data_IF_065431148858
#
_entry.id   IF_065431148858
#
_cell.length_a   1.000
_cell.length_b   1.000
_cell.length_c   1.000
_cell.angle_alpha   90.00
_cell.angle_beta   90.00
_cell.angle_gamma   90.00
#
_symmetry.space_group_name_H-M   'P 1'
#
loop_
_entity.id
_entity.type
_entity.pdbx_description
1 polymer ?
#
# COMPACT_ATOMS: atom_id res chain seq x y z
N UNK A 1 -2.38 -13.55 16.09
CA UNK A 1 -2.61 -14.05 17.27
C UNK A 1 -1.93 -15.61 17.71
N UNK A 2 -0.80 -15.00 18.54
CA UNK A 2 -0.10 -16.42 19.31
C UNK A 2 0.98 -16.13 19.17
N UNK A 3 1.54 -15.23 18.93
CA UNK A 3 3.27 -14.83 19.12
C UNK A 3 4.17 -15.07 20.67
N UNK A 4 5.08 -15.35 20.99
CA UNK A 4 5.58 -14.93 21.93
C UNK A 4 6.06 -13.55 22.37
N UNK A 5 5.67 -13.05 23.75
CA UNK A 5 6.07 -11.64 23.80
C UNK A 5 7.52 -11.35 23.68
N UNK A 6 7.72 -10.22 22.97
CA UNK A 6 8.94 -9.91 22.36
C UNK A 6 9.14 -8.26 23.02
N UNK A 7 8.49 -7.81 24.04
CA UNK A 7 8.75 -6.63 24.24
C UNK A 7 10.01 -6.41 25.04
N UNK A 8 10.63 -5.24 24.93
CA UNK A 8 12.01 -5.34 25.83
C UNK A 8 13.40 -5.78 24.82
N UNK A 9 12.85 -6.44 23.76
CA UNK A 9 13.75 -7.16 22.96
C UNK A 9 14.07 -6.39 21.78
N UNK A 10 15.86 -6.42 21.15
CA UNK A 10 16.10 -5.75 20.06
C UNK A 10 15.58 -6.15 18.59
N UNK A 11 14.82 -5.64 17.75
CA UNK A 11 14.41 -6.23 16.75
C UNK A 11 15.53 -6.69 15.88
N UNK A 12 16.68 -6.75 15.94
CA UNK A 12 18.26 -6.89 15.41
C UNK A 12 17.75 -8.95 14.50
N UNK A 13 17.17 -9.72 15.25
CA UNK A 13 16.89 -11.03 14.71
C UNK A 13 15.98 -10.67 13.92
N UNK A 14 14.88 -10.18 14.06
CA UNK A 14 13.87 -9.96 12.84
C UNK A 14 14.49 -9.45 11.62
N UNK A 15 15.45 -8.26 11.72
CA UNK A 15 16.39 -7.85 9.86
C UNK A 15 17.24 -9.11 9.68
N UNK A 16 17.95 -9.84 10.57
CA UNK A 16 19.06 -10.58 10.41
C UNK A 16 18.34 -11.87 9.64
N UNK A 17 17.20 -12.25 9.96
CA UNK A 17 16.08 -13.10 9.87
C UNK A 17 15.66 -12.38 8.13
N UNK A 18 15.56 -11.48 7.38
CA UNK A 18 15.13 -10.44 6.64
C UNK A 18 13.49 -10.72 6.81
N UNK A 19 13.28 -10.55 7.54
CA UNK A 19 11.17 -10.59 7.81
C UNK A 19 10.63 -9.30 7.68
N UNK A 20 10.15 -9.12 6.49
CA UNK A 20 9.48 -8.09 6.21
C UNK A 20 8.80 -7.08 6.63
N UNK A 21 8.63 -7.73 8.30
CA UNK A 21 7.52 -7.02 9.65
C UNK A 21 8.88 -5.77 10.11
N UNK A 22 10.17 -5.95 9.84
CA UNK A 22 11.05 -4.76 9.87
C UNK A 22 11.76 -4.29 9.02
N UNK A 23 11.29 -4.51 7.94
CA UNK A 23 12.04 -3.58 6.28
C UNK A 23 13.36 -3.95 6.52
N UNK A 24 13.73 -4.91 6.55
CA UNK A 24 15.90 -4.96 6.32
C UNK A 24 15.80 -4.20 7.03
N UNK A 25 15.79 -3.03 8.20
CA UNK A 25 16.18 -2.27 8.91
C UNK A 25 15.72 -0.82 8.01
N UNK A 26 14.99 -0.64 7.31
CA UNK A 26 14.42 0.22 7.12
C UNK A 26 13.20 0.76 7.53
N UNK A 27 12.61 0.54 8.58
CA UNK A 27 11.34 1.07 8.35
C UNK A 27 11.33 2.35 8.74
N UNK A 28 10.12 3.22 8.92
CA UNK A 28 9.96 4.41 9.37
C UNK A 28 9.75 5.20 10.46
N UNK A 29 11.35 6.03 10.62
CA UNK A 29 11.53 6.69 11.80
C UNK A 29 10.81 7.73 12.04
N UNK A 30 9.84 7.73 13.25
CA UNK A 30 9.08 9.27 13.14
C UNK A 30 9.75 10.18 13.83
N UNK A 31 9.41 11.43 13.52
CA UNK A 31 9.35 12.57 14.58
C UNK A 31 8.25 12.56 14.93
N UNK A 32 8.15 13.92 15.77
CA UNK A 32 6.79 14.00 15.82
C UNK A 32 5.48 14.92 15.40
N UNK A 33 5.97 15.15 14.02
CA UNK A 33 5.21 15.62 13.07
C UNK A 33 4.81 14.07 12.02
N UNK A 34 5.72 13.08 12.35
CA UNK A 34 5.31 12.20 11.40
C UNK A 34 4.53 10.73 12.48
N UNK A 35 5.13 11.38 14.07
CA UNK A 35 3.65 10.66 14.70
C UNK A 35 2.49 11.07 14.89
N UNK A 36 2.60 12.35 14.34
CA UNK A 36 1.46 13.09 14.37
C UNK A 36 0.71 12.77 12.93
N UNK A 37 1.37 12.65 12.17
CA UNK A 37 0.60 11.48 10.72
C UNK A 37 0.27 10.19 10.67
N UNK A 38 1.14 9.44 11.38
CA UNK A 38 0.67 8.10 12.04
C UNK A 38 -0.75 8.15 12.52
N UNK A 39 -0.89 9.06 13.56
CA UNK A 39 -2.42 9.02 14.29
C UNK A 39 -3.32 9.65 13.51
N UNK A 40 -2.98 10.74 12.44
CA UNK A 40 -4.18 11.27 11.36
C UNK A 40 -4.16 9.65 10.62
N UNK A 41 -3.36 8.95 9.80
CA UNK A 41 -3.65 8.46 9.37
C UNK A 41 -4.55 6.52 9.43
N UNK A 42 -4.38 6.77 11.35
CA UNK A 42 -4.75 6.05 11.75
C UNK A 42 -6.53 6.17 12.08
N UNK A 43 -7.04 7.30 12.05
CA UNK A 43 -8.26 7.86 11.58
C UNK A 43 -9.31 6.75 10.89
N UNK A 44 -10.16 5.96 11.41
CA UNK A 44 -10.95 4.79 10.53
C UNK A 44 -12.21 5.12 10.36
N UNK A 45 -12.73 5.65 9.21
CA UNK A 45 -13.78 6.02 8.10
C UNK A 45 -14.98 5.17 9.06
N UNK A 46 -14.93 3.84 8.54
CA UNK A 46 -15.69 2.87 8.82
C UNK A 46 -16.52 2.59 10.03
N UNK A 47 -17.81 2.84 10.09
CA UNK A 47 -19.36 2.21 10.63
C UNK A 47 -19.32 1.18 10.83
N UNK A 48 -19.50 0.30 9.77
CA UNK A 48 -19.16 -1.16 9.48
C UNK A 48 -18.62 -1.52 8.30
N UNK A 49 -18.85 -2.94 7.50
CA UNK A 49 -18.51 -3.61 6.46
C UNK A 49 -18.96 -3.18 5.03
N UNK A 50 -20.25 -2.18 5.11
CA UNK A 50 -20.31 -1.54 3.72
C UNK A 50 -20.26 -0.43 4.18
N UNK A 51 -20.38 0.47 5.19
CA UNK A 51 -20.63 1.83 5.56
C UNK A 51 -19.23 2.81 5.97
N UNK A 52 -19.16 3.82 5.28
CA UNK A 52 -18.19 5.08 6.32
C UNK A 52 -19.01 6.19 6.35
N UNK A 53 -18.30 6.46 7.08
CA UNK A 53 -18.31 8.12 7.93
C UNK A 53 -17.74 9.00 6.80
N UNK A 54 -18.53 10.11 6.20
CA UNK A 54 -17.76 11.11 5.14
C UNK A 54 -17.37 12.02 5.60
N UNK A 55 -17.66 12.32 6.33
CA UNK A 55 -17.08 13.80 7.82
C UNK A 55 -15.40 13.22 8.25
N UNK A 56 -15.80 11.83 8.53
CA UNK A 56 -14.21 10.94 8.79
C UNK A 56 -13.41 11.51 8.28
N UNK A 57 -13.59 10.80 6.94
CA UNK A 57 -12.99 10.59 5.69
C UNK A 57 -12.25 12.11 5.18
N UNK A 58 -13.64 13.02 5.01
CA UNK A 58 -13.21 14.45 5.08
C UNK A 58 -12.17 15.20 5.90
N UNK A 59 -12.63 15.02 7.25
CA UNK A 59 -11.62 15.40 8.14
C UNK A 59 -10.29 14.55 8.30
N UNK A 60 -10.08 13.37 7.80
CA UNK A 60 -8.90 12.65 7.55
C UNK A 60 -8.21 13.17 6.16
N UNK A 61 -8.95 13.63 5.32
CA UNK A 61 -8.30 14.18 4.35
C UNK A 61 -7.75 15.70 4.28
N UNK A 62 -8.56 16.39 4.71
CA UNK A 62 -8.07 17.71 5.42
C UNK A 62 -6.60 17.62 6.51
N UNK A 63 -6.45 17.01 7.16
CA UNK A 63 -5.17 17.35 8.08
C UNK A 63 -4.50 16.42 7.45
N UNK A 64 -4.63 15.24 6.58
CA UNK A 64 -3.46 14.77 5.32
C UNK A 64 -2.93 15.70 4.33
N UNK A 65 -3.86 16.76 4.13
CA UNK A 65 -3.62 17.88 2.95
C UNK A 65 -2.47 19.09 3.70
N UNK A 66 -3.06 19.29 5.14
CA UNK A 66 -2.08 20.47 5.91
C UNK A 66 -0.65 19.29 6.58
N UNK A 67 -0.98 18.82 6.34
CA UNK A 67 0.69 17.72 6.96
C UNK A 67 1.48 17.53 5.57
N UNK A 68 0.65 17.47 4.41
CA UNK A 68 1.45 17.55 2.75
C UNK A 68 1.83 19.01 2.45
N UNK A 69 1.41 19.98 2.63
CA UNK A 69 1.37 21.46 2.43
C UNK A 69 3.35 21.43 3.26
N UNK A 70 3.08 21.63 4.63
CA UNK A 70 3.84 21.34 5.89
C UNK A 70 5.44 20.33 5.40
N UNK A 71 4.96 19.77 4.39
CA UNK A 71 6.07 18.62 3.93
C UNK A 71 6.21 17.65 5.05
N UNK A 72 5.40 17.34 6.10
CA UNK A 72 5.48 16.31 6.49
C UNK A 72 5.52 15.08 6.43
N UNK A 73 4.62 14.99 5.30
CA UNK A 73 4.29 13.58 4.48
C UNK A 73 5.66 13.48 3.47
N UNK A 74 6.60 13.94 3.45
CA UNK A 74 7.82 13.33 2.49
C UNK A 74 8.46 12.28 2.72
N UNK A 75 8.42 11.69 3.83
CA UNK A 75 8.92 10.66 4.38
C UNK A 75 8.06 9.48 4.27
N UNK A 76 6.87 9.80 4.56
CA UNK A 76 5.75 8.87 4.51
C UNK A 76 4.91 8.17 4.24
N UNK A 77 6.16 7.14 3.36
CA UNK A 77 5.32 6.85 1.92
C UNK A 77 3.38 6.09 2.31
N UNK A 78 3.08 5.61 3.49
CA UNK A 78 1.87 4.77 3.78
C UNK A 78 0.81 6.05 3.33
N UNK A 79 1.59 6.93 4.46
CA UNK A 79 0.39 8.68 4.41
C UNK A 79 -0.10 8.70 3.03
N UNK A 80 1.09 9.10 2.16
CA UNK A 80 0.74 9.82 1.11
C UNK A 80 -0.19 8.83 0.02
N UNK A 81 0.01 7.19 0.02
CA UNK A 81 -1.15 6.38 0.04
C UNK A 81 -2.14 6.73 0.22
N UNK A 82 -2.50 6.70 1.81
CA UNK A 82 -3.77 6.89 1.99
C UNK A 82 -4.60 8.50 1.74
N UNK A 83 -3.73 9.51 1.48
CA UNK A 83 -4.17 10.55 0.87
C UNK A 83 -4.95 10.06 -0.27
N UNK A 84 -3.83 9.73 -1.41
CA UNK A 84 -3.98 9.12 -2.46
C UNK A 84 -5.67 8.43 -2.66
N UNK A 85 -5.63 7.12 -1.74
CA UNK A 85 -6.73 6.30 -1.52
C UNK A 85 -8.20 7.71 -1.56
N UNK A 86 -7.96 8.48 -0.70
CA UNK A 86 -8.90 9.58 -0.36
C UNK A 86 -9.29 10.25 -1.48
N UNK A 87 -8.47 10.98 -1.95
CA UNK A 87 -8.54 11.95 -3.29
C UNK A 87 -9.50 11.11 -4.25
N UNK A 88 -9.05 10.12 -4.91
CA UNK A 88 -9.57 8.97 -5.61
C UNK A 88 -10.99 8.90 -5.34
N UNK A 89 -11.45 8.97 -4.13
CA UNK A 89 -12.90 8.99 -3.68
C UNK A 89 -13.45 9.89 -3.89
N UNK A 90 -12.60 11.31 -3.58
CA UNK A 90 -13.17 12.52 -3.40
C UNK A 90 -12.19 13.60 -3.61
N UNK A 91 -11.80 13.71 -4.99
CA UNK A 91 -10.60 14.83 -5.65
C UNK A 91 -11.35 16.27 -4.67
N UNK A 92 -10.08 16.62 -4.35
CA UNK A 92 -10.07 17.93 -3.46
C UNK A 92 -9.86 18.92 -4.61
N UNK A 93 -10.83 20.44 -4.89
CA UNK A 93 -10.71 21.55 -5.58
C UNK A 93 -9.50 22.16 -5.92
N UNK A 94 -8.49 21.93 -6.67
CA UNK A 94 -6.88 21.98 -7.11
C UNK A 94 -6.09 21.93 -6.44
N UNK A 95 -6.22 20.37 -5.95
CA UNK A 95 -5.53 19.72 -5.16
C UNK A 95 -4.83 18.65 -6.83
N UNK A 96 -3.30 18.02 -6.59
CA UNK A 96 -3.03 17.05 -7.32
C UNK A 96 -3.43 15.72 -7.44
N UNK A 97 -4.09 15.28 -8.82
CA UNK A 97 -4.81 14.05 -9.15
C UNK A 97 -3.94 12.76 -7.93
N UNK A 98 -4.81 11.70 -7.75
CA UNK A 98 -4.65 10.88 -6.96
C UNK A 98 -2.92 9.88 -7.16
N UNK A 99 -2.75 9.62 -8.55
CA UNK A 99 -1.89 9.23 -9.52
C UNK A 99 -0.30 10.18 -8.68
N UNK A 100 -0.66 11.29 -8.95
CA UNK A 100 1.17 12.14 -8.18
C UNK A 100 1.20 11.51 -6.81
N UNK A 101 0.28 11.42 -5.71
CA UNK A 101 0.53 10.98 -4.90
C UNK A 101 1.13 9.63 -4.24
N UNK A 102 0.74 8.72 -5.15
CA UNK A 102 1.10 7.33 -5.30
C UNK A 102 2.41 7.05 -5.52
N UNK A 103 2.97 8.37 -7.02
CA UNK A 103 4.29 8.63 -7.15
C UNK A 103 5.09 8.67 -6.34
N UNK A 104 4.79 9.81 -5.79
CA UNK A 104 5.34 10.69 -4.48
C UNK A 104 5.74 9.70 -3.59
N UNK A 105 4.68 8.48 -2.96
CA UNK A 105 4.79 7.76 -2.20
C UNK A 105 5.91 6.66 -2.65
N UNK A 106 6.05 6.05 -3.98
CA UNK A 106 7.14 5.11 -4.35
C UNK A 106 8.56 6.02 -4.23
N UNK A 107 8.76 7.00 -4.63
CA UNK A 107 9.66 8.19 -4.57
C UNK A 107 9.89 8.34 -3.26
N UNK A 108 9.33 8.59 -2.03
CA UNK A 108 9.76 8.57 -1.24
C UNK A 108 10.22 6.99 -0.62
N UNK A 109 10.09 6.05 -0.47
CA UNK A 109 10.37 4.67 -0.44
C UNK A 109 11.87 4.52 -0.71
N UNK A 110 11.92 4.83 -2.27
CA UNK A 110 12.93 4.74 -2.87
C UNK A 110 13.90 5.63 -2.44
N UNK A 111 13.71 7.29 -2.06
CA UNK A 111 14.93 8.09 -1.70
C UNK A 111 15.10 7.78 -0.18
N UNK A 112 14.36 7.52 0.44
CA UNK A 112 14.48 7.64 2.05
C UNK A 112 14.84 6.20 2.89
N UNK A 113 14.35 4.50 2.15
CA UNK A 113 13.84 3.64 2.52
C UNK A 113 14.36 2.24 1.69
N UNK A 114 15.76 3.03 0.67
CA UNK A 114 16.50 1.77 -0.36
C UNK A 114 15.29 1.00 -0.57
N UNK A 115 14.11 1.53 -1.14
CA UNK A 115 13.43 0.82 -2.14
C UNK A 115 12.49 -0.67 -0.83
N UNK A 116 12.49 -0.92 0.29
CA UNK A 116 12.10 -1.53 1.20
C UNK A 116 10.60 -1.88 1.27
N UNK A 117 9.60 -0.66 1.02
CA UNK A 117 8.61 -0.84 0.94
C UNK A 117 7.64 -1.20 -0.38
N UNK A 118 6.66 -2.15 0.19
CA UNK A 118 6.10 -3.26 -0.53
C UNK A 118 4.87 -1.91 -0.97
N UNK A 119 4.00 -1.42 0.17
CA UNK A 119 2.72 -0.45 -0.34
C UNK A 119 2.34 0.30 -0.81
N UNK A 120 3.43 1.37 -1.06
CA UNK A 120 3.57 2.16 -2.59
C UNK A 120 3.24 1.79 -3.90
N UNK A 121 3.55 0.77 -4.16
CA UNK A 121 3.47 -0.15 -5.22
C UNK A 121 2.09 -0.81 -4.61
N UNK A 122 1.41 -1.08 -4.42
CA UNK A 122 0.21 -1.83 -3.81
C UNK A 122 -1.03 -0.84 -4.17
N UNK A 123 -0.48 0.74 -3.68
CA UNK A 123 -1.79 1.49 -3.85
C UNK A 123 -1.87 1.94 -4.91
N UNK A 124 -0.53 2.59 -5.64
CA UNK A 124 -0.35 2.70 -7.23
C UNK A 124 -1.00 1.47 -8.19
N UNK A 125 -1.01 0.03 -8.09
CA UNK A 125 -1.35 -0.92 -8.65
C UNK A 125 -2.58 -1.23 -8.67
N UNK A 126 -3.20 -1.00 -7.03
CA UNK A 126 -4.96 -0.63 -7.33
C UNK A 126 -5.80 0.28 -7.54
N UNK A 127 -5.44 1.64 -7.36
CA UNK A 127 -5.55 2.45 -8.16
C UNK A 127 -5.78 2.38 -10.03
N UNK A 128 -4.24 1.74 -10.75
CA UNK A 128 -4.34 2.08 -11.83
C UNK A 128 -5.55 0.54 -12.42
N UNK A 129 -6.10 -0.27 -11.57
CA UNK A 129 -6.46 -1.43 -11.73
C UNK A 129 -8.18 -1.17 -11.61
N UNK A 130 -8.43 -0.05 -10.75
CA UNK A 130 -9.83 0.75 -10.42
C UNK A 130 -10.20 0.76 -11.47
N UNK A 131 -8.62 1.92 -11.97
CA UNK A 131 -9.56 3.00 -13.50
C UNK A 131 -9.06 2.05 -14.64
N UNK A 132 -8.78 0.82 -14.93
CA UNK A 132 -8.87 -0.18 -16.20
C UNK A 132 -7.49 -0.04 -16.94
N UNK A 133 -6.56 0.14 -16.42
CA UNK A 133 -5.26 0.48 -16.69
C UNK A 133 -3.99 -0.84 -15.93
N UNK A 134 -4.72 -1.76 -16.36
CA UNK A 134 -4.52 -3.65 -16.41
C UNK A 134 -2.60 -3.64 -16.12
N UNK A 135 -2.58 -3.22 -17.43
CA UNK A 135 -0.76 -3.76 -17.87
C UNK A 135 -0.32 -2.79 -17.10
N UNK A 136 -0.29 -1.45 -16.88
CA UNK A 136 0.53 -0.04 -15.70
C UNK A 136 -0.07 -1.18 -14.12
N UNK A 137 -1.00 -1.67 -14.01
CA UNK A 137 -1.19 -2.34 -12.35
C UNK A 137 -0.13 -3.52 -12.34
N UNK A 138 -0.34 -4.08 -13.54
CA UNK A 138 0.74 -5.64 -13.47
C UNK A 138 1.84 -5.36 -13.07
N UNK A 139 2.84 -4.21 -13.88
CA UNK A 139 3.75 -3.54 -13.47
C UNK A 139 4.55 -3.40 -12.15
N UNK A 140 3.37 -2.37 -11.66
CA UNK A 140 3.24 -2.14 -10.20
C UNK A 140 3.25 -3.17 -8.98
N UNK A 141 2.58 -4.28 -9.47
CA UNK A 141 2.54 -5.29 -8.78
C UNK A 141 3.86 -5.97 -9.03
N UNK A 142 4.32 -6.32 -9.87
CA UNK A 142 5.56 -6.92 -10.51
C UNK A 142 7.08 -6.31 -9.22
N UNK A 143 6.71 -4.80 -9.40
CA UNK A 143 7.73 -4.44 -8.75
C UNK A 143 7.78 -4.17 -7.31
N UNK A 144 6.31 -4.44 -7.07
CA UNK A 144 6.02 -4.66 -5.89
C UNK A 144 6.66 -6.21 -5.22
N UNK A 145 6.84 -7.29 -5.79
CA UNK A 145 6.96 -8.84 -6.06
C UNK A 145 8.79 -8.62 -6.39
N UNK A 146 9.18 -7.70 -6.96
CA UNK A 146 10.69 -7.24 -6.87
C UNK A 146 11.42 -7.16 -5.45
N UNK A 147 10.67 -5.90 -4.81
CA UNK A 147 11.01 -5.67 -3.55
C UNK A 147 10.51 -7.24 -2.65
N UNK A 148 9.55 -7.64 -2.47
CA UNK A 148 9.45 -8.82 -1.85
C UNK A 148 10.18 -9.99 -1.79
N UNK A 149 10.87 -10.53 -2.59
CA UNK A 149 12.29 -11.21 -2.94
C UNK A 149 13.28 -10.69 -2.46
N UNK A 150 13.56 -9.85 -1.73
CA UNK A 150 14.10 -9.61 -0.76
C UNK A 150 14.53 -9.97 0.88
N UNK A 151 13.02 -10.32 1.09
CA UNK A 151 12.34 -11.06 2.29
C UNK A 151 12.56 -12.65 1.99
N UNK A 152 12.72 -13.28 3.13
CA UNK A 152 12.38 -14.36 3.59
C UNK A 152 10.95 -14.73 3.58
N UNK A 153 10.26 -15.44 3.53
CA UNK A 153 9.30 -15.80 2.94
C UNK A 153 8.50 -16.84 4.72
N UNK A 154 8.93 -15.98 5.82
CA UNK A 154 8.30 -16.33 7.10
C UNK A 154 6.84 -16.46 7.17
N UNK A 155 5.73 -17.42 8.42
CA UNK A 155 4.71 -17.11 8.55
C UNK A 155 4.01 -16.25 8.76
N UNK A 156 4.60 -14.83 9.01
CA UNK A 156 3.85 -13.32 9.05
C UNK A 156 3.69 -12.98 7.98
N UNK A 157 3.76 -13.27 6.66
CA UNK A 157 3.50 -12.98 5.19
C UNK A 157 1.89 -13.25 5.13
N UNK A 158 1.15 -14.09 5.63
CA UNK A 158 -0.36 -13.79 5.06
C UNK A 158 -1.28 -12.60 5.04
N UNK A 159 -0.85 -11.32 5.57
CA UNK A 159 -1.53 -10.45 5.22
C UNK A 159 -0.96 -9.67 3.75
N UNK A 160 0.06 -9.59 3.40
CA UNK A 160 0.62 -9.76 1.93
C UNK A 160 0.25 -10.42 0.82
N UNK A 161 0.46 -11.65 1.20
CA UNK A 161 0.00 -13.00 0.48
C UNK A 161 -1.69 -12.90 0.39
N UNK A 162 -2.08 -12.46 1.26
CA UNK A 162 -4.10 -12.28 0.83
C UNK A 162 -4.09 -11.57 0.17
N UNK A 163 -3.65 -9.93 -0.21
CA UNK A 163 -3.19 -9.44 -0.86
C UNK A 163 -2.77 -9.65 -2.33
N UNK A 164 -2.04 -9.75 -2.55
CA UNK A 164 -1.02 -10.27 -3.93
C UNK A 164 -1.65 -11.52 -4.65
N UNK A 165 -2.08 -12.13 -3.55
CA UNK A 165 -2.57 -14.17 -4.42
C UNK A 165 -4.29 -13.29 -4.49
N UNK A 166 -4.74 -12.43 -3.83
CA UNK A 166 -6.53 -12.15 -4.45
C UNK A 166 -5.81 -11.50 -5.31
N UNK A 167 -5.06 -10.72 -5.52
CA UNK A 167 -5.21 -9.81 -7.14
C UNK A 167 -4.27 -10.78 -8.50
N UNK A 168 -3.35 -11.81 -7.67
CA UNK A 168 -2.42 -12.52 -8.99
C UNK A 168 -3.50 -13.71 -9.17
N UNK A 169 -4.50 -14.58 -8.00
CA UNK A 169 -4.73 -15.90 -8.19
C UNK A 169 -6.49 -15.09 -8.94
N UNK A 170 -7.00 -14.79 -8.19
CA UNK A 170 -8.26 -13.98 -8.91
C UNK A 170 -7.92 -13.52 -10.25
N UNK A 171 -6.76 -13.29 -10.69
CA UNK A 171 -6.01 -12.81 -12.23
C UNK A 171 -6.02 -14.19 -12.97
N UNK A 172 -5.75 -15.26 -12.34
CA UNK A 172 -5.20 -16.47 -12.61
C UNK A 172 -6.61 -17.63 -12.75
N UNK A 173 -7.52 -17.67 -11.98
CA UNK A 173 -8.71 -18.17 -12.03
C UNK A 173 -9.58 -17.26 -13.36
N UNK A 174 -9.76 -16.68 -13.50
CA UNK A 174 -10.09 -15.74 -14.19
C UNK A 174 -9.76 -15.46 -15.66
N UNK A 175 -8.36 -15.47 -16.13
CA UNK A 175 -7.56 -15.69 -17.17
C UNK A 175 -7.61 -16.82 -17.63
N UNK A 176 -7.60 -18.05 -16.87
CA UNK A 176 -8.34 -19.42 -17.13
C UNK A 176 -9.75 -19.58 -17.60
N UNK A 177 -10.36 -19.37 -16.96
CA UNK A 177 -12.06 -19.00 -17.91
C UNK A 177 -12.30 -18.65 -18.91
N UNK A 178 -11.59 -16.95 -18.95
CA UNK A 178 -11.73 -16.20 -20.15
C UNK A 178 -10.50 -16.44 -21.31
N UNK A 179 -9.58 -17.04 -21.12
CA UNK A 179 -8.89 -17.40 -22.25
C UNK A 179 -9.49 -19.05 -22.53
N UNK A 180 -9.97 -19.78 -22.03
CA UNK A 180 -10.94 -21.22 -22.19
C UNK A 180 -12.18 -20.83 -23.02
N UNK A 181 -12.78 -19.26 -22.85
CA UNK A 181 -14.19 -19.11 -23.32
C UNK A 181 -13.31 -18.49 -25.25
N UNK A 182 -12.71 -17.91 -25.35
CA UNK A 182 -12.03 -17.00 -26.53
C UNK A 182 -11.55 -18.58 -27.29
N UNK A 183 -10.95 -19.14 -26.92
CA UNK A 183 -10.33 -20.18 -27.34
C UNK A 183 -11.31 -21.60 -28.25
N UNK A 184 -12.01 -21.82 -27.24
CA UNK A 184 -12.84 -22.63 -27.84
C UNK A 184 -14.34 -21.89 -28.68
N UNK A 185 -14.18 -20.65 -28.22
CA UNK A 185 -14.83 -20.21 -29.38
C UNK A 185 -14.39 -19.33 -30.86
N UNK A 186 -12.94 -19.89 -31.15
CA UNK A 186 -11.98 -19.91 -32.21
C UNK A 186 -11.72 -20.98 -32.66
N UNK A 187 -12.33 -21.91 -32.41
CA UNK A 187 -12.02 -23.57 -33.14
C UNK A 187 -13.23 -24.20 -33.72
N UNK A 188 -14.20 -23.26 -33.67
CA UNK A 188 -15.09 -23.75 -35.03
C UNK A 188 -14.92 -23.54 -35.96
#
# INVERSE_FOLDING_TARGET
>A
KGNEDKRGQTISNGIAEKNWLYLNGKPVICNRHMEVAAMVSAINPSINSTMDSSEMASIQQALLWLLHDMGYLSKYPMALGNLGDLEEISQSPGRPPPLTLFQESIDADKRYYDNQHVYPYTYMGAFLFRNGQYKAALSCWSNASAVMKGYEMIFYFIVLFSKLIYYTVAFSISSIFFLSEKFFKSIG
#
